data_IF_844846326772
#
_entry.id   IF_844846326772
#
_cell.length_a   1.000
_cell.length_b   1.000
_cell.length_c   1.000
_cell.angle_alpha   90.00
_cell.angle_beta   90.00
_cell.angle_gamma   90.00
#
_symmetry.space_group_name_H-M   'P 1'
#
loop_
_entity.id
_entity.type
_entity.pdbx_description
1 polymer ?
#
# COMPACT_ATOMS: atom_id res chain seq x y z
N UNK A 1 -9.47 -25.61 9.70
CA UNK A 1 -10.52 -24.72 9.23
C UNK A 1 -10.92 -25.30 8.31
N UNK A 2 -12.29 -24.87 8.00
CA UNK A 2 -13.15 -25.38 7.32
C UNK A 2 -12.99 -24.60 5.88
N UNK A 3 -13.35 -25.20 4.21
CA UNK A 3 -13.52 -24.09 3.53
C UNK A 3 -14.00 -23.11 3.55
N UNK A 4 -15.64 -23.24 4.37
CA UNK A 4 -16.60 -22.39 4.38
C UNK A 4 -15.90 -20.89 5.81
N UNK A 5 -15.18 -21.61 6.74
CA UNK A 5 -14.44 -20.79 7.51
C UNK A 5 -13.71 -19.55 6.90
N UNK A 6 -12.73 -20.11 5.94
CA UNK A 6 -11.74 -19.20 5.43
C UNK A 6 -12.59 -18.15 3.90
N UNK A 7 -13.42 -18.66 4.08
CA UNK A 7 -14.29 -17.43 3.03
C UNK A 7 -14.89 -16.84 3.66
N UNK A 8 -15.45 -16.70 4.69
CA UNK A 8 -16.07 -16.09 5.78
C UNK A 8 -15.51 -15.12 6.61
N UNK A 9 -13.71 -15.60 6.90
CA UNK A 9 -12.62 -14.52 7.15
C UNK A 9 -12.73 -14.07 6.45
N UNK A 10 -12.22 -14.31 4.65
CA UNK A 10 -12.18 -13.08 3.96
C UNK A 10 -12.77 -12.50 3.62
N UNK A 11 -14.39 -12.54 3.70
CA UNK A 11 -15.15 -11.82 3.63
C UNK A 11 -15.20 -10.28 4.62
N UNK A 12 -14.81 -10.88 5.99
CA UNK A 12 -14.72 -10.17 7.32
C UNK A 12 -13.36 -9.65 6.76
N UNK A 13 -12.27 -9.93 6.08
CA UNK A 13 -10.89 -8.92 6.03
C UNK A 13 -11.36 -8.29 4.89
N UNK A 14 -12.46 -8.04 3.55
CA UNK A 14 -12.88 -7.22 2.84
C UNK A 14 -13.64 -6.36 3.26
N UNK A 15 -14.49 -6.75 4.36
CA UNK A 15 -15.15 -5.79 5.17
C UNK A 15 -14.58 -4.44 5.84
N UNK A 16 -13.91 -5.20 6.56
CA UNK A 16 -12.86 -4.31 7.67
C UNK A 16 -12.00 -3.32 6.64
N UNK A 17 -11.20 -4.07 5.56
CA UNK A 17 -10.49 -3.15 4.40
C UNK A 17 -11.33 -2.04 3.89
N UNK A 18 -12.78 -2.24 3.89
CA UNK A 18 -13.77 -0.95 2.93
C UNK A 18 -14.59 0.00 4.44
N UNK A 19 -14.21 -0.88 5.31
CA UNK A 19 -14.97 0.54 6.66
C UNK A 19 -14.11 1.65 6.85
N UNK A 20 -13.05 1.76 6.46
CA UNK A 20 -12.61 3.15 6.55
C UNK A 20 -12.53 4.72 5.47
N UNK A 21 -12.89 3.67 4.28
CA UNK A 21 -13.68 4.18 2.93
C UNK A 21 -14.98 4.45 3.24
N UNK A 22 -15.80 3.23 4.15
CA UNK A 22 -17.21 3.85 4.48
C UNK A 22 -17.63 5.30 5.50
N UNK A 23 -16.88 5.19 6.39
CA UNK A 23 -16.55 5.81 7.33
C UNK A 23 -15.86 7.14 7.03
N UNK A 24 -15.11 7.09 6.11
CA UNK A 24 -14.72 8.43 5.38
C UNK A 24 -15.99 9.23 4.57
N UNK A 25 -16.34 8.66 3.79
CA UNK A 25 -17.89 8.76 2.98
C UNK A 25 -19.15 8.84 4.25
N UNK A 26 -19.61 8.39 5.08
CA UNK A 26 -20.35 8.94 6.14
C UNK A 26 -19.94 10.22 6.88
N UNK A 27 -18.44 10.34 6.80
CA UNK A 27 -18.34 12.05 7.54
C UNK A 27 -18.40 12.64 6.67
N UNK A 28 -18.32 12.57 5.10
CA UNK A 28 -18.50 13.43 3.96
C UNK A 28 -19.74 13.58 3.49
N UNK A 29 -20.69 12.73 3.76
CA UNK A 29 -21.84 12.61 3.81
C UNK A 29 -23.10 13.17 4.54
N UNK A 30 -22.59 13.58 5.96
CA UNK A 30 -23.06 13.94 7.30
C UNK A 30 -22.63 15.37 7.37
N UNK A 31 -21.46 16.06 5.97
CA UNK A 31 -21.34 17.25 6.52
C UNK A 31 -20.29 17.12 7.69
N UNK A 32 -19.52 16.20 8.44
CA UNK A 32 -19.17 16.81 9.64
C UNK A 32 -17.56 16.73 9.24
N UNK A 33 -17.55 16.71 7.73
CA UNK A 33 -15.82 16.87 7.28
C UNK A 33 -15.86 18.04 6.91
N UNK A 34 -16.99 19.05 6.81
CA UNK A 34 -16.68 20.19 6.27
C UNK A 34 -16.35 21.14 7.31
N UNK A 35 -16.66 20.26 8.93
CA UNK A 35 -16.14 20.90 9.94
C UNK A 35 -14.25 21.32 10.04
N UNK A 36 -13.41 20.23 9.68
CA UNK A 36 -12.36 20.24 9.64
C UNK A 36 -11.46 21.50 9.25
N UNK A 37 -11.06 21.84 9.46
CA UNK A 37 -10.20 23.12 8.56
C UNK A 37 -9.57 22.97 7.47
N UNK A 38 -9.27 22.26 7.23
CA UNK A 38 -8.83 21.42 5.31
C UNK A 38 -9.17 20.35 5.33
N UNK A 39 -10.19 19.80 4.86
CA UNK A 39 -11.08 18.78 4.81
C UNK A 39 -10.29 18.06 3.62
N UNK A 40 -9.68 18.75 2.49
CA UNK A 40 -8.73 17.78 1.40
C UNK A 40 -7.67 17.65 2.19
N UNK A 41 -6.67 18.33 2.87
CA UNK A 41 -5.68 17.91 3.61
C UNK A 41 -6.04 16.88 4.85
N UNK A 42 -7.45 16.26 5.58
CA UNK A 42 -8.06 15.43 5.75
C UNK A 42 -7.60 14.02 5.13
N UNK A 43 -8.65 14.39 4.21
CA UNK A 43 -8.92 12.97 3.22
C UNK A 43 -7.74 12.65 3.05
N UNK A 44 -6.86 13.41 2.09
CA UNK A 44 -5.43 13.06 1.57
C UNK A 44 -4.43 12.53 2.42
N UNK A 45 -4.35 12.83 4.07
CA UNK A 45 -3.69 12.37 5.14
C UNK A 45 -4.15 10.89 5.90
N UNK A 46 -5.32 10.31 5.97
CA UNK A 46 -6.08 9.19 5.51
C UNK A 46 -6.14 8.53 5.19
N UNK A 47 -6.48 8.67 3.80
CA UNK A 47 -6.42 7.68 2.90
C UNK A 47 -4.72 7.21 2.42
N UNK A 48 -3.75 7.96 3.07
CA UNK A 48 -2.10 7.94 3.07
C UNK A 48 -1.92 6.52 4.58
N UNK A 49 -2.68 7.49 5.33
CA UNK A 49 -2.41 6.20 7.24
C UNK A 49 -2.89 4.92 6.34
N UNK A 50 -4.14 4.83 5.73
CA UNK A 50 -4.81 3.48 5.25
C UNK A 50 -3.51 3.03 4.55
N UNK A 51 -3.23 3.51 3.39
CA UNK A 51 -2.39 2.95 2.55
C UNK A 51 -1.26 1.85 3.10
N UNK A 52 -0.80 3.13 4.23
CA UNK A 52 0.79 2.33 5.04
C UNK A 52 0.38 1.49 6.03
N UNK A 53 -1.34 0.87 6.59
CA UNK A 53 -1.70 0.74 7.58
C UNK A 53 -1.71 -0.57 6.82
N UNK A 54 -2.29 -0.77 5.73
CA UNK A 54 -2.73 -2.40 5.04
C UNK A 54 -1.45 -2.88 4.86
N UNK A 55 -0.56 -2.00 3.96
CA UNK A 55 0.77 -2.85 3.31
C UNK A 55 1.73 -3.11 4.56
N UNK A 56 1.50 -2.51 5.95
CA UNK A 56 2.05 -3.48 7.13
C UNK A 56 1.27 -4.71 7.28
N UNK A 57 0.40 -4.31 7.52
CA UNK A 57 -0.71 -5.64 8.06
C UNK A 57 -0.04 -7.10 7.12
N UNK A 58 0.09 -6.43 5.70
CA UNK A 58 0.90 -7.04 4.68
C UNK A 58 2.08 -8.21 5.03
N UNK A 59 2.78 -7.11 5.62
CA UNK A 59 4.37 -7.49 5.76
C UNK A 59 4.45 -8.04 7.10
N UNK A 60 3.69 -8.23 7.96
CA UNK A 60 3.48 -8.48 9.26
C UNK A 60 2.80 -10.19 9.43
N UNK A 61 2.18 -10.18 8.40
CA UNK A 61 2.11 -11.37 8.39
C UNK A 61 3.33 -12.25 8.62
N UNK A 62 4.03 -12.27 7.72
CA UNK A 62 5.28 -13.41 7.72
C UNK A 62 5.69 -13.51 9.26
N UNK A 63 6.19 -12.41 9.72
CA UNK A 63 6.73 -12.61 11.19
C UNK A 63 5.79 -13.12 11.78
N UNK A 64 4.75 -12.61 11.91
CA UNK A 64 3.18 -13.52 12.98
C UNK A 64 3.50 -14.84 12.55
N UNK A 65 2.80 -15.17 11.52
CA UNK A 65 3.54 -16.63 11.36
C UNK A 65 4.43 -17.69 11.76
N UNK A 66 5.47 -16.64 11.88
CA UNK A 66 6.68 -17.77 12.32
C UNK A 66 6.80 -17.42 13.78
N UNK A 67 6.53 -16.31 14.46
CA UNK A 67 6.37 -16.15 15.90
C UNK A 67 4.77 -17.22 16.65
N UNK A 68 4.14 -17.36 15.49
CA UNK A 68 2.81 -18.35 15.94
C UNK A 68 2.78 -19.33 14.73
N UNK A 69 3.51 -20.40 14.73
CA UNK A 69 2.66 -21.43 13.91
C UNK A 69 1.42 -21.45 13.67
N UNK A 70 0.67 -22.14 14.69
CA UNK A 70 -0.97 -22.18 15.02
C UNK A 70 -1.53 -21.15 13.73
N UNK A 71 -0.85 -19.66 13.72
CA UNK A 71 -1.12 -18.46 12.82
C UNK A 71 -1.02 -19.02 11.30
N UNK A 72 -0.52 -19.84 11.08
CA UNK A 72 -0.01 -20.64 9.74
C UNK A 72 -1.25 -19.78 8.40
N UNK A 73 -2.37 -19.93 8.89
CA UNK A 73 -3.87 -19.78 7.77
C UNK A 73 -3.81 -18.31 7.37
N UNK A 74 -2.96 -17.51 8.21
CA UNK A 74 -3.35 -15.79 8.18
C UNK A 74 -2.08 -15.87 6.49
N UNK A 75 -1.26 -16.54 6.00
CA UNK A 75 -0.70 -16.45 5.15
C UNK A 75 -1.58 -15.88 3.61
N UNK A 76 -2.71 -16.76 3.74
CA UNK A 76 -3.69 -16.58 2.84
C UNK A 76 -4.44 -15.35 2.25
N UNK A 77 -4.66 -14.68 3.42
CA UNK A 77 -4.79 -13.18 3.13
C UNK A 77 -4.03 -12.08 3.03
N UNK A 78 -2.71 -12.42 2.70
CA UNK A 78 -1.58 -11.72 2.56
C UNK A 78 -1.80 -10.75 1.42
N UNK A 79 -2.13 -11.92 0.37
CA UNK A 79 -2.08 -10.79 -1.01
C UNK A 79 -3.47 -10.27 -0.98
N UNK A 80 -4.75 -10.63 -0.35
CA UNK A 80 -5.89 -9.49 -0.62
C UNK A 80 -5.65 -8.02 0.06
N UNK A 81 -4.70 -8.19 1.72
CA UNK A 81 -4.45 -6.97 2.36
C UNK A 81 -3.33 -6.06 1.65
N UNK A 82 -2.58 -6.60 0.77
CA UNK A 82 -1.75 -5.92 -0.12
C UNK A 82 -2.53 -5.19 -1.36
N UNK A 83 -3.53 -5.74 -1.67
CA UNK A 83 -4.29 -5.33 -2.93
C UNK A 83 -4.91 -4.16 -1.98
N UNK A 84 -5.50 -4.00 -0.95
CA UNK A 84 -6.36 -3.27 -0.19
C UNK A 84 -4.89 -1.48 -0.29
N UNK A 85 -3.39 -2.24 -0.16
CA UNK A 85 -2.65 -1.12 0.17
C UNK A 85 -2.55 -0.27 -0.94
N UNK A 86 -3.01 -1.42 -2.30
CA UNK A 86 -2.62 -0.91 -3.61
C UNK A 86 -4.06 0.17 -3.92
N UNK A 87 -5.22 -0.03 -3.45
CA UNK A 87 -6.35 0.59 -3.79
C UNK A 87 -6.42 1.83 -2.67
N UNK A 88 -5.96 2.09 -1.34
CA UNK A 88 -5.71 3.41 -0.88
C UNK A 88 -4.53 3.85 -1.42
N UNK A 89 -3.44 3.44 -1.73
CA UNK A 89 -2.60 4.22 -2.82
C UNK A 89 -3.20 4.88 -3.81
N UNK A 90 -4.11 4.05 -4.51
CA UNK A 90 -4.56 4.72 -5.70
C UNK A 90 -5.71 5.91 -5.71
N UNK A 91 -6.15 5.89 -4.19
CA UNK A 91 -7.12 6.73 -3.48
C UNK A 91 -6.40 8.00 -2.93
N UNK A 92 -5.33 7.46 -2.10
CA UNK A 92 -4.44 8.94 -2.09
C UNK A 92 -3.82 9.29 -3.12
N UNK A 93 -3.26 8.91 -4.39
CA UNK A 93 -2.64 9.40 -5.37
C UNK A 93 -3.87 10.10 -5.85
N UNK A 94 -5.31 9.94 -6.18
CA UNK A 94 -6.20 10.44 -6.76
C UNK A 94 -6.74 12.01 -6.03
N UNK A 95 -6.33 11.85 -4.66
CA UNK A 95 -6.64 13.34 -4.09
C UNK A 95 -5.64 14.12 -4.50
N UNK A 96 -4.71 13.88 -4.53
CA UNK A 96 -3.43 14.88 -4.99
C UNK A 96 -4.01 15.61 -6.71
N UNK A 97 -4.73 14.55 -7.48
CA UNK A 97 -5.21 14.66 -8.90
C UNK A 97 -6.04 15.00 -8.76
N UNK A 98 -7.35 14.98 -7.87
CA UNK A 98 -8.62 15.40 -8.19
C UNK A 98 -9.00 16.37 -7.36
N UNK A 99 -8.44 16.60 -5.47
CA UNK A 99 -8.25 17.35 -5.10
C UNK A 99 -7.54 18.37 -4.84
N UNK A 100 -6.48 18.79 -5.03
CA UNK A 100 -5.10 18.88 -4.56
C UNK A 100 -5.05 20.12 -5.89
N UNK A 101 -5.11 19.29 -7.03
CA UNK A 101 -4.70 19.97 -8.35
C UNK A 101 -5.45 21.42 -8.53
N UNK A 102 -6.18 21.62 -8.33
CA UNK A 102 -7.62 22.14 -8.99
C UNK A 102 -8.55 21.82 -9.85
N UNK A 103 -8.40 20.63 -10.02
CA UNK A 103 -9.29 20.24 -10.98
C UNK A 103 -11.14 20.42 -10.11
N UNK A 104 -11.59 20.94 -10.82
CA UNK A 104 -13.19 21.33 -10.87
C UNK A 104 -14.03 20.26 -11.06
N UNK A 105 -14.25 19.30 -10.45
CA UNK A 105 -14.99 17.94 -10.31
C UNK A 105 -16.79 18.28 -10.61
N UNK A 106 -17.06 19.31 -9.90
CA UNK A 106 -18.32 20.23 -10.23
C UNK A 106 -18.31 20.28 -11.53
N UNK A 107 -18.02 21.24 -12.10
CA UNK A 107 -17.60 21.84 -13.38
C UNK A 107 -17.65 20.79 -14.68
N UNK A 108 -16.66 19.60 -14.49
CA UNK A 108 -16.21 18.33 -14.87
C UNK A 108 -17.66 17.40 -14.95
N UNK A 109 -18.65 17.42 -14.34
CA UNK A 109 -19.18 16.50 -13.92
C UNK A 109 -20.82 16.75 -14.78
N UNK A 110 -20.96 18.33 -14.52
CA UNK A 110 -22.06 19.16 -15.11
C UNK A 110 -21.89 18.95 -16.35
N UNK A 111 -20.92 19.56 -17.05
CA UNK A 111 -20.52 19.47 -18.65
C UNK A 111 -20.57 18.36 -18.99
N UNK A 112 -20.69 16.87 -18.41
CA UNK A 112 -20.51 15.60 -18.98
C UNK A 112 -22.05 15.18 -18.49
N UNK A 113 -22.85 15.56 -17.84
CA UNK A 113 -24.38 15.34 -17.41
C UNK A 113 -25.04 16.20 -18.48
N UNK A 114 -24.59 17.75 -18.75
CA UNK A 114 -25.14 18.67 -20.46
C UNK A 114 -24.79 17.87 -21.28
N UNK A 115 -24.04 16.52 -22.02
CA UNK A 115 -23.58 15.98 -22.76
C UNK A 115 -22.75 16.95 -23.78
N UNK A 116 -21.54 17.44 -22.59
CA UNK A 116 -20.26 17.90 -23.15
C UNK A 116 -18.95 16.73 -22.62
N UNK A 117 -18.96 15.59 -22.83
CA UNK A 117 -17.61 14.79 -22.52
C UNK A 117 -16.59 15.44 -22.35
N UNK A 118 -16.14 16.74 -23.70
CA UNK A 118 -15.08 17.03 -23.56
C UNK A 118 -14.70 17.82 -22.22
N UNK A 119 -15.64 18.32 -21.81
CA UNK A 119 -15.39 19.43 -20.19
C UNK A 119 -14.41 18.54 -19.00
N UNK A 120 -14.33 17.13 -19.62
CA UNK A 120 -13.54 16.36 -18.13
C UNK A 120 -12.36 16.99 -18.59
N UNK A 121 -11.73 16.31 -20.23
CA UNK A 121 -10.29 16.76 -20.87
C UNK A 121 -10.02 18.04 -20.71
N UNK A 122 -10.83 19.17 -20.85
CA UNK A 122 -10.57 20.67 -20.64
C UNK A 122 -10.52 21.25 -19.13
N UNK A 123 -11.08 20.45 -18.16
CA UNK A 123 -10.27 20.08 -17.27
C UNK A 123 -8.58 20.16 -16.83
N UNK A 124 -8.82 18.73 -17.33
CA UNK A 124 -7.50 17.89 -17.62
C UNK A 124 -6.37 19.39 -18.28
N UNK A 125 -6.63 19.41 -19.24
CA UNK A 125 -5.80 20.17 -19.83
C UNK A 125 -5.26 21.74 -18.80
N UNK A 126 -6.54 21.51 -18.17
CA UNK A 126 -6.03 23.20 -17.36
C UNK A 126 -4.79 23.10 -16.13
N UNK A 127 -5.25 21.58 -15.48
CA UNK A 127 -4.25 21.33 -14.47
C UNK A 127 -2.91 20.62 -14.99
N UNK A 128 -2.92 19.80 -16.04
CA UNK A 128 -2.06 18.57 -16.07
C UNK A 128 -0.15 19.24 -16.25
N UNK A 129 0.26 20.89 -16.72
CA UNK A 129 1.01 21.63 -16.83
C UNK A 129 1.72 21.48 -14.98
N UNK A 130 0.51 22.09 -14.51
CA UNK A 130 0.92 22.60 -13.12
C UNK A 130 1.51 21.19 -12.07
N UNK A 131 0.49 20.45 -12.53
CA UNK A 131 0.97 19.28 -12.16
C UNK A 131 1.90 18.77 -11.81
N UNK A 132 2.79 18.52 -13.65
CA UNK A 132 3.76 18.02 -13.99
C UNK A 132 5.24 18.98 -13.34
N UNK A 133 4.98 20.51 -13.10
CA UNK A 133 5.56 21.49 -12.63
C UNK A 133 6.05 21.37 -10.70
N UNK A 134 4.81 20.63 -10.59
CA UNK A 134 4.95 19.73 -8.95
C UNK A 134 5.67 18.75 -8.99
N UNK A 135 5.59 17.96 -9.29
CA UNK A 135 5.99 16.76 -9.58
C UNK A 135 7.40 16.61 -9.87
N UNK A 136 7.99 17.79 -10.79
CA UNK A 136 9.76 18.09 -11.08
C UNK A 136 9.80 18.42 -9.58
N UNK A 137 9.66 19.42 -8.96
CA UNK A 137 9.50 20.40 -8.16
C UNK A 137 9.87 19.70 -6.55
N UNK A 138 8.70 18.63 -6.17
CA UNK A 138 8.59 18.21 -5.21
C UNK A 138 9.15 17.03 -5.06
N UNK A 139 10.26 16.51 -4.28
CA UNK A 139 10.72 15.61 -4.08
C UNK A 139 9.70 14.32 -3.62
N UNK A 140 8.64 14.79 -2.68
CA UNK A 140 8.22 14.07 -1.90
C UNK A 140 7.39 13.13 -2.76
N UNK A 141 6.49 13.95 -3.68
CA UNK A 141 5.84 13.36 -4.70
C UNK A 141 6.49 12.53 -5.64
N UNK A 142 7.66 12.54 -6.32
CA UNK A 142 8.26 11.74 -6.66
C UNK A 142 8.58 9.97 -6.00
N UNK A 143 8.81 10.55 -4.69
CA UNK A 143 9.36 8.97 -4.18
C UNK A 143 7.53 8.61 -4.02
N UNK A 144 6.76 9.29 -3.37
CA UNK A 144 5.04 8.66 -3.61
C UNK A 144 5.18 7.97 -4.82
N UNK A 145 4.98 8.59 -5.91
CA UNK A 145 4.89 8.22 -6.98
C UNK A 145 5.29 7.19 -7.10
N UNK A 146 7.26 6.88 -7.16
CA UNK A 146 8.37 5.76 -7.31
C UNK A 146 7.38 4.53 -6.52
N UNK A 147 6.72 4.97 -4.95
CA UNK A 147 5.91 4.04 -4.49
C UNK A 147 4.79 3.40 -4.62
N UNK A 148 4.25 4.38 -5.23
CA UNK A 148 2.82 3.91 -5.98
C UNK A 148 3.23 2.60 -7.19
N UNK A 149 4.31 3.61 -8.28
CA UNK A 149 4.63 2.72 -9.39
C UNK A 149 4.95 1.12 -8.65
N UNK A 150 5.65 0.87 -8.20
CA UNK A 150 6.31 -0.34 -7.47
C UNK A 150 5.11 -1.03 -6.38
N UNK A 151 4.02 -0.55 -6.06
CA UNK A 151 2.68 -1.41 -5.80
C UNK A 151 1.72 -1.26 -6.46
N UNK A 152 1.66 -0.42 -8.18
CA UNK A 152 1.22 -0.65 -9.33
C UNK A 152 1.60 -2.38 -9.87
N UNK A 153 3.13 -2.58 -9.86
CA UNK A 153 3.81 -3.33 -10.44
C UNK A 153 3.42 -4.82 -10.22
N UNK A 154 3.31 -4.87 -8.73
CA UNK A 154 2.61 -5.98 -7.18
C UNK A 154 1.20 -6.23 -7.69
N UNK A 155 0.44 -5.22 -7.73
CA UNK A 155 -0.97 -5.83 -8.29
C UNK A 155 -0.98 -6.26 -9.53
N UNK A 156 -0.46 -5.45 -10.67
CA UNK A 156 -1.02 -6.25 -12.25
C UNK A 156 -0.37 -7.62 -11.90
N UNK A 157 0.54 -8.06 -10.86
CA UNK A 157 1.51 -9.32 -11.28
C UNK A 157 0.35 -10.14 -9.92
N UNK A 158 -0.10 -9.23 -8.87
CA UNK A 158 -1.36 -10.65 -8.35
C UNK A 158 -2.38 -11.84 -9.06
N UNK A 159 -2.38 -11.64 -10.04
CA UNK A 159 -3.30 -12.48 -10.66
C UNK A 159 -2.82 -13.86 -11.25
N UNK A 160 -3.53 -14.83 -10.80
CA UNK A 160 -3.11 -16.18 -10.22
C UNK A 160 -2.40 -16.64 -11.97
N UNK A 161 -3.19 -16.14 -13.00
CA UNK A 161 -2.72 -16.46 -14.06
C UNK A 161 -1.16 -15.91 -14.53
N UNK A 162 -1.21 -14.75 -14.11
CA UNK A 162 0.84 -14.03 -14.29
C UNK A 162 1.64 -14.16 -13.15
N UNK A 163 0.71 -14.95 -12.05
CA UNK A 163 1.73 -15.54 -11.34
C UNK A 163 2.19 -17.09 -11.66
N UNK A 164 1.23 -17.95 -12.61
CA UNK A 164 1.56 -18.91 -12.88
C UNK A 164 2.84 -18.68 -14.35
N UNK A 165 2.49 -17.67 -15.04
CA UNK A 165 2.58 -17.61 -15.92
C UNK A 165 4.90 -16.92 -15.79
N UNK A 166 4.61 -16.33 -14.88
CA UNK A 166 6.18 -15.95 -14.74
C UNK A 166 6.95 -16.84 -13.80
N UNK A 167 6.69 -17.85 -13.20
CA UNK A 167 6.79 -18.70 -12.38
C UNK A 167 7.05 -18.11 -10.97
N UNK A 168 6.94 -19.27 -10.02
CA UNK A 168 7.12 -18.93 -8.91
C UNK A 168 8.32 -17.75 -8.19
N UNK A 169 9.63 -18.29 -8.60
CA UNK A 169 10.99 -17.48 -8.18
C UNK A 169 10.70 -16.37 -8.53
N UNK A 170 10.52 -15.68 -10.26
CA UNK A 170 10.64 -14.27 -10.96
C UNK A 170 9.57 -13.61 -10.39
N UNK A 171 7.96 -14.30 -9.83
CA UNK A 171 7.17 -13.44 -9.36
C UNK A 171 7.59 -13.27 -8.10
N UNK A 172 8.56 -14.16 -6.97
CA UNK A 172 8.65 -13.87 -5.49
C UNK A 172 9.77 -12.55 -5.68
N UNK A 173 10.52 -12.68 -6.85
CA UNK A 173 11.84 -12.02 -6.83
C UNK A 173 11.15 -10.14 -6.78
N UNK A 174 10.13 -9.97 -7.46
CA UNK A 174 9.39 -8.88 -8.25
C UNK A 174 8.60 -8.67 -6.68
N UNK A 175 7.66 -9.80 -6.03
CA UNK A 175 6.99 -9.33 -5.03
C UNK A 175 8.24 -9.11 -3.78
N UNK A 176 9.85 -9.08 -3.76
CA UNK A 176 10.50 -8.48 -2.94
C UNK A 176 10.40 -6.97 -3.04
N UNK A 177 9.65 -6.13 -4.27
CA UNK A 177 9.86 -4.84 -4.15
C UNK A 177 9.12 -4.19 -3.15
N UNK A 178 7.94 -4.39 -2.45
CA UNK A 178 7.31 -3.76 -1.31
C UNK A 178 7.74 -3.76 -0.40
N UNK A 179 9.22 -4.84 -0.09
CA UNK A 179 10.00 -3.38 1.21
C UNK A 179 10.24 -2.20 0.67
N UNK A 180 10.87 -1.94 -0.75
CA UNK A 180 11.18 -1.01 -1.21
C UNK A 180 10.01 -0.02 -1.39
N UNK A 181 8.83 -0.17 -1.56
CA UNK A 181 7.86 0.40 -1.69
C UNK A 181 7.59 0.73 -0.14
N UNK A 182 7.70 -0.01 0.95
CA UNK A 182 7.22 0.34 2.09
C UNK A 182 8.36 1.45 2.91
N UNK A 183 9.60 1.32 2.19
CA UNK A 183 10.47 2.26 2.78
C UNK A 183 10.44 3.56 1.91
N UNK A 184 10.01 3.62 1.01
CA UNK A 184 9.55 4.51 0.04
C UNK A 184 8.29 5.24 0.20
N UNK A 185 7.70 4.62 0.95
CA UNK A 185 6.22 5.86 1.43
C UNK A 185 6.52 5.78 3.15
N UNK A 186 7.60 5.68 3.94
CA UNK A 186 8.03 6.32 4.78
C UNK A 186 8.53 7.17 4.99
N UNK A 187 9.86 7.46 3.92
CA UNK A 187 10.74 8.18 3.11
C UNK A 187 9.73 9.53 2.78
N UNK A 188 8.58 9.03 1.52
CA UNK A 188 7.63 9.93 1.61
C UNK A 188 7.08 11.20 2.37
N UNK A 189 6.59 10.63 3.63
CA UNK A 189 6.21 10.44 4.53
C UNK A 189 6.71 11.67 5.77
N UNK A 190 8.04 11.31 5.37
CA UNK A 190 9.00 11.98 6.56
C UNK A 190 8.97 13.41 5.64
N UNK A 191 9.11 13.14 4.04
CA UNK A 191 9.31 14.36 3.54
C UNK A 191 8.36 15.45 3.76
N UNK A 192 6.89 14.95 3.59
CA UNK A 192 6.03 15.77 3.54
C UNK A 192 5.74 16.57 5.07
N UNK A 193 5.83 15.95 6.12
CA UNK A 193 5.47 16.42 7.42
C UNK A 193 6.66 17.70 7.48
N UNK A 194 6.30 18.69 8.00
CA UNK A 194 7.13 20.12 8.44
C UNK A 194 8.09 19.69 9.29
N UNK A 195 8.78 20.46 9.45
CA UNK A 195 10.53 19.46 10.70
C UNK A 195 10.11 19.96 11.88
N UNK A 196 10.24 19.05 12.44
CA UNK A 196 9.62 19.20 14.03
C UNK A 196 8.82 18.28 14.24
N UNK A 197 7.59 18.18 13.27
CA UNK A 197 6.25 17.19 13.39
C UNK A 197 6.98 15.55 13.62
N UNK A 198 6.77 14.58 14.56
CA UNK A 198 6.86 13.33 14.89
C UNK A 198 5.85 12.57 14.13
N UNK A 199 4.95 12.93 13.70
CA UNK A 199 3.63 11.76 13.30
C UNK A 199 4.39 10.54 12.63
N UNK A 200 5.48 11.03 12.04
CA UNK A 200 6.04 9.78 11.23
C UNK A 200 6.58 8.48 11.71
N UNK A 201 7.06 9.17 13.17
CA UNK A 201 7.81 8.23 13.55
C UNK A 201 7.35 6.59 14.06
N UNK A 202 5.60 6.95 14.58
CA UNK A 202 4.93 5.49 14.64
C UNK A 202 4.92 4.59 13.65
N UNK A 203 5.29 4.84 12.33
CA UNK A 203 5.24 4.03 11.08
C UNK A 203 6.63 3.64 10.73
N UNK A 204 7.95 4.43 11.26
CA UNK A 204 9.41 4.31 11.16
C UNK A 204 9.27 2.96 12.07
N UNK A 205 8.78 3.35 13.22
CA UNK A 205 9.53 2.39 14.12
C UNK A 205 8.71 0.59 13.77
N UNK A 206 7.19 0.31 13.38
CA UNK A 206 6.60 -0.65 13.47
C UNK A 206 7.47 -1.28 11.70
N UNK A 207 7.60 -0.34 10.93
CA UNK A 207 8.53 -0.82 9.79
C UNK A 207 9.87 -1.20 10.08
N UNK A 208 10.64 -0.60 10.93
CA UNK A 208 11.75 -1.09 11.35
C UNK A 208 11.78 -2.18 12.04
N UNK A 209 10.94 -2.25 13.06
CA UNK A 209 10.60 -3.94 13.48
C UNK A 209 9.76 -4.95 12.65
N UNK A 210 9.43 -4.52 12.08
CA UNK A 210 8.95 -5.62 11.20
C UNK A 210 10.22 -5.87 9.83
N UNK A 211 10.90 -5.25 9.61
CA UNK A 211 11.99 -5.67 8.52
C UNK A 211 12.91 -6.54 9.50
N UNK A 212 13.64 -5.93 10.61
CA UNK A 212 14.42 -6.41 11.61
C UNK A 212 14.07 -8.12 11.80
N UNK A 213 12.30 -8.55 12.73
CA UNK A 213 12.33 -9.49 12.80
C UNK A 213 12.52 -10.39 11.83
N UNK A 214 12.29 -9.91 10.48
CA UNK A 214 12.70 -10.96 9.21
C UNK A 214 13.80 -11.42 8.94
N UNK A 215 14.49 -10.25 9.35
CA UNK A 215 16.02 -10.25 8.77
C UNK A 215 17.06 -11.14 10.15
N UNK A 216 16.39 -10.90 11.24
CA UNK A 216 16.84 -12.00 12.75
C UNK A 216 16.66 -13.48 12.47
N UNK A 217 15.54 -13.87 12.03
CA UNK A 217 14.75 -15.05 11.73
C UNK A 217 15.44 -15.85 10.39
N UNK A 218 15.81 -14.80 9.50
CA UNK A 218 16.56 -15.33 8.44
C UNK A 218 17.76 -15.63 9.01
N UNK A 219 18.79 -15.08 10.12
CA UNK A 219 19.72 -15.32 10.28
C UNK A 219 19.91 -16.28 11.28
N UNK A 220 18.97 -16.55 12.38
CA UNK A 220 18.81 -17.63 13.12
C UNK A 220 18.77 -18.92 12.29
N UNK A 221 18.04 -19.09 11.65
CA UNK A 221 17.96 -20.33 10.23
C UNK A 221 18.81 -20.85 10.43
N UNK A 222 19.70 -19.99 9.61
CA UNK A 222 21.29 -20.49 9.13
C UNK A 222 21.93 -20.34 9.76
N UNK A 223 22.55 -20.07 11.48
CA UNK A 223 23.35 -20.44 12.46
C UNK A 223 22.84 -22.18 12.72
N UNK A 224 21.80 -22.71 12.85
CA UNK A 224 20.89 -23.35 12.86
C UNK A 224 21.02 -24.60 12.12
N UNK A 225 21.62 -24.38 10.58
CA UNK A 225 21.75 -25.48 9.46
C UNK A 225 22.71 -26.33 10.17
N UNK A 226 22.95 -27.69 10.22
CA UNK A 226 23.99 -28.41 10.76
C UNK A 226 25.09 -28.47 9.71
N UNK A 227 26.20 -28.37 10.26
CA UNK A 227 27.72 -28.50 9.47
C UNK A 227 27.30 -29.80 8.45
N UNK A 228 27.32 -29.94 7.09
CA UNK A 228 27.85 -31.05 6.61
C UNK A 228 28.92 -31.97 6.87
N UNK A 229 28.56 -33.06 7.67
CA UNK A 229 29.67 -34.04 8.39
C UNK A 229 30.63 -34.65 6.65
N UNK A 230 31.63 -34.69 6.65
CA UNK A 230 32.06 -34.53 5.57
C UNK A 230 32.25 -36.37 5.34
N UNK A 231 31.91 -36.97 4.24
CA UNK A 231 31.65 -38.28 3.96
C UNK A 231 32.98 -39.03 4.59
N UNK A 232 32.53 -40.22 4.96
CA UNK A 232 33.58 -41.02 5.28
C UNK A 232 34.26 -41.49 4.29
N UNK A 233 35.88 -41.19 4.10
CA UNK A 233 36.71 -42.36 2.42
C UNK A 233 35.85 -43.36 2.63
N UNK A 234 35.68 -43.65 1.32
CA UNK A 234 35.30 -45.07 1.39
C UNK A 234 36.42 -45.91 1.31
N UNK A 235 36.46 -46.63 2.43
CA UNK A 235 37.68 -47.55 2.73
C UNK A 235 37.38 -48.80 1.34
N UNK A 236 38.31 -48.90 0.76
CA UNK A 236 38.51 -49.76 -0.49
C UNK A 236 38.02 -49.79 -1.88
#
# INVERSE_FOLDING_TARGET
>A
MSKRAIILLKVLVHLLCLAPLAWLLHFYTSGALALNADPVNYITHFTGDWTLYTLFASLAITPIRRLATSLGFLIRFRRLIGLYAFFYATLHLATYIFLFSGYDITTALTGLHAGHPSALVTQWKLIWPGMVEDVLKRRFIQVGLFAWLLLLALACTSPAFIMRAMGGKNWQRLHRLVYLAAIAGVVHYWWLVKKGNNAPWKVTAILTLLLLARVAYTAMKRLKKPIPIPARPSSV
#
